data_IF_032192711126
#
_entry.id   IF_032192711126
#
_cell.length_a   1.000
_cell.length_b   1.000
_cell.length_c   1.000
_cell.angle_alpha   90.00
_cell.angle_beta   90.00
_cell.angle_gamma   90.00
#
_symmetry.space_group_name_H-M   'P 1'
#
loop_
_entity.id
_entity.type
_entity.pdbx_description
1 polymer ?
#
# COMPACT_ATOMS: atom_id res chain seq x y z
N UNK A 1 32.97 -36.36 -92.27
CA UNK A 1 34.01 -37.16 -91.67
C UNK A 1 32.98 -38.19 -90.76
N UNK A 2 33.09 -39.46 -90.64
CA UNK A 2 33.10 -40.38 -90.04
C UNK A 2 31.58 -40.22 -89.24
N UNK A 3 30.83 -41.38 -88.88
CA UNK A 3 30.64 -43.11 -88.19
C UNK A 3 30.65 -42.53 -87.27
N UNK A 4 29.63 -43.48 -85.94
CA UNK A 4 28.92 -44.56 -86.58
C UNK A 4 27.76 -44.35 -85.09
N UNK A 5 26.27 -44.95 -85.72
CA UNK A 5 25.79 -45.53 -84.93
C UNK A 5 25.51 -45.84 -83.25
N UNK A 6 23.72 -45.78 -83.04
CA UNK A 6 23.00 -47.20 -82.91
C UNK A 6 22.56 -46.91 -81.60
N UNK A 7 21.12 -47.66 -81.80
CA UNK A 7 20.33 -48.47 -81.87
C UNK A 7 18.88 -47.86 -81.17
N UNK A 8 18.07 -48.03 -82.21
CA UNK A 8 16.41 -49.11 -82.53
C UNK A 8 15.73 -49.24 -81.28
N UNK A 9 14.77 -49.23 -81.83
CA UNK A 9 13.62 -49.55 -82.60
C UNK A 9 12.03 -49.29 -82.34
N UNK A 10 11.29 -49.49 -83.58
CA UNK A 10 9.90 -49.88 -83.50
C UNK A 10 9.02 -48.60 -82.49
N UNK A 11 7.61 -47.90 -83.75
CA UNK A 11 6.86 -48.56 -84.36
C UNK A 11 5.90 -49.13 -83.39
N UNK A 12 4.60 -48.80 -83.46
CA UNK A 12 3.76 -47.96 -84.60
C UNK A 12 2.10 -47.66 -84.27
N UNK A 13 1.69 -46.62 -85.15
CA UNK A 13 0.02 -46.47 -85.39
C UNK A 13 -0.86 -46.87 -84.29
N UNK A 14 -1.94 -46.07 -83.90
CA UNK A 14 -3.37 -46.25 -84.52
C UNK A 14 -3.80 -45.22 -83.38
N UNK A 15 -5.12 -44.97 -83.43
CA UNK A 15 -6.26 -44.78 -84.58
C UNK A 15 -6.94 -43.54 -83.68
N UNK A 16 -7.52 -42.50 -84.70
CA UNK A 16 -8.50 -41.28 -84.24
C UNK A 16 -9.47 -41.95 -85.09
N UNK A 17 -10.23 -41.51 -83.90
CA UNK A 17 -11.97 -42.19 -83.99
C UNK A 17 -12.63 -40.61 -82.43
N UNK A 18 -12.87 -39.60 -83.28
CA UNK A 18 -14.03 -38.76 -82.47
C UNK A 18 -15.24 -39.62 -81.84
N UNK A 19 -15.95 -39.83 -81.36
CA UNK A 19 -17.39 -40.22 -80.87
C UNK A 19 -17.46 -38.83 -79.92
N UNK A 20 -18.82 -38.19 -80.87
CA UNK A 20 -19.20 -37.10 -79.77
C UNK A 20 -19.99 -37.77 -78.90
N UNK A 21 -20.25 -37.58 -77.55
CA UNK A 21 -21.42 -37.93 -76.52
C UNK A 21 -21.63 -36.76 -76.03
N UNK A 22 -23.02 -36.05 -76.70
CA UNK A 22 -24.36 -35.30 -76.27
C UNK A 22 -24.25 -35.75 -74.73
N UNK A 23 -23.62 -34.96 -73.76
CA UNK A 23 -23.92 -34.40 -72.24
C UNK A 23 -25.39 -34.40 -72.35
N UNK A 24 -26.18 -34.72 -71.48
CA UNK A 24 -27.57 -34.42 -70.45
C UNK A 24 -27.03 -34.37 -69.33
N UNK A 25 -26.78 -32.55 -69.39
CA UNK A 25 -26.34 -31.94 -67.95
C UNK A 25 -28.13 -32.17 -66.80
N UNK A 26 -27.70 -32.98 -65.61
CA UNK A 26 -28.48 -33.11 -64.67
C UNK A 26 -28.20 -32.00 -63.90
N UNK A 27 -28.80 -31.24 -63.63
CA UNK A 27 -28.65 -30.19 -62.39
C UNK A 27 -28.45 -30.99 -61.28
N UNK A 28 -27.51 -31.00 -60.37
CA UNK A 28 -27.16 -32.19 -59.39
C UNK A 28 -27.36 -30.67 -58.38
N UNK A 29 -28.32 -30.62 -57.55
CA UNK A 29 -28.97 -29.88 -56.18
C UNK A 29 -27.73 -30.24 -55.90
N UNK A 30 -26.43 -29.51 -55.20
CA UNK A 30 -25.12 -29.47 -54.99
C UNK A 30 -24.98 -29.11 -52.88
N UNK A 31 -26.01 -30.31 -52.29
CA UNK A 31 -26.12 -29.99 -50.80
C UNK A 31 -25.15 -29.63 -50.12
N UNK A 32 -24.31 -28.77 -49.60
CA UNK A 32 -22.95 -28.40 -48.72
C UNK A 32 -22.94 -29.42 -47.69
N UNK A 33 -22.09 -30.38 -47.38
CA UNK A 33 -22.40 -31.85 -46.32
C UNK A 33 -21.79 -30.74 -45.26
N UNK A 34 -22.47 -29.54 -44.30
CA UNK A 34 -22.03 -29.22 -43.72
C UNK A 34 -22.07 -29.80 -42.22
N UNK A 35 -21.01 -31.01 -42.41
CA UNK A 35 -21.02 -31.59 -41.24
C UNK A 35 -19.95 -30.73 -40.17
N UNK A 36 -20.66 -30.27 -38.92
CA UNK A 36 -20.12 -29.20 -38.22
C UNK A 36 -18.49 -30.10 -37.37
N UNK A 37 -17.65 -28.59 -37.41
CA UNK A 37 -16.58 -29.23 -37.11
C UNK A 37 -16.39 -30.39 -35.71
N UNK A 38 -15.78 -31.07 -35.78
CA UNK A 38 -15.55 -32.34 -34.61
C UNK A 38 -15.47 -30.94 -33.42
N UNK A 39 -16.41 -31.16 -32.24
CA UNK A 39 -16.21 -30.15 -30.98
C UNK A 39 -14.60 -30.08 -30.46
N UNK A 40 -14.02 -28.94 -30.21
CA UNK A 40 -12.51 -28.70 -30.05
C UNK A 40 -12.22 -29.60 -28.39
N UNK A 41 -11.91 -31.00 -28.61
CA UNK A 41 -11.33 -31.25 -27.33
C UNK A 41 -10.36 -31.26 -26.53
N UNK A 42 -9.49 -30.22 -27.14
CA UNK A 42 -8.42 -29.41 -26.13
C UNK A 42 -8.92 -28.51 -25.43
N UNK A 43 -8.26 -28.91 -24.09
CA UNK A 43 -8.19 -28.36 -23.03
C UNK A 43 -7.84 -26.98 -23.09
N UNK A 44 -8.41 -25.84 -22.96
CA UNK A 44 -7.80 -24.54 -23.00
C UNK A 44 -6.64 -24.58 -22.35
N UNK A 45 -5.08 -23.91 -23.15
CA UNK A 45 -4.42 -23.84 -22.14
C UNK A 45 -4.31 -22.64 -20.48
N UNK A 46 -4.32 -23.32 -19.88
CA UNK A 46 -4.86 -22.37 -18.70
C UNK A 46 -3.67 -21.53 -18.79
N UNK A 47 -4.19 -20.29 -19.37
CA UNK A 47 -3.48 -19.03 -18.98
C UNK A 47 -3.58 -18.44 -17.79
N UNK A 48 -1.59 -17.96 -17.74
CA UNK A 48 -1.26 -17.69 -16.11
C UNK A 48 -1.67 -16.27 -16.22
N UNK A 49 -2.81 -15.63 -15.02
CA UNK A 49 -3.41 -14.24 -15.24
C UNK A 49 -2.49 -13.12 -14.89
N UNK A 50 -2.47 -12.24 -15.82
CA UNK A 50 -1.50 -11.48 -15.30
C UNK A 50 -1.74 -10.59 -14.40
N UNK A 51 -1.16 -9.84 -13.30
CA UNK A 51 -1.11 -9.31 -12.54
C UNK A 51 -0.78 -7.74 -12.98
N UNK A 52 -1.96 -7.19 -12.52
CA UNK A 52 -2.52 -5.66 -12.51
C UNK A 52 -1.59 -4.85 -10.97
N UNK A 53 -1.21 -3.69 -11.39
CA UNK A 53 -0.57 -3.07 -9.83
C UNK A 53 -1.51 -1.90 -9.77
N UNK A 54 -2.37 -1.26 -8.53
CA UNK A 54 -2.06 0.03 -7.95
C UNK A 54 -1.71 0.92 -7.47
N UNK A 55 -1.38 2.35 -7.83
CA UNK A 55 -0.82 3.14 -6.52
C UNK A 55 -2.14 3.91 -6.17
N UNK A 56 -1.88 3.89 -5.11
CA UNK A 56 -3.35 4.93 -4.35
C UNK A 56 -2.22 5.97 -3.63
N UNK A 57 -2.04 7.55 -3.74
CA UNK A 57 -1.38 8.29 -3.03
C UNK A 57 -2.51 8.29 -1.75
N UNK A 58 -1.75 8.61 -0.22
CA UNK A 58 -1.82 8.77 0.79
C UNK A 58 -1.25 10.02 1.24
N UNK A 59 -2.04 11.18 1.97
CA UNK A 59 -1.52 12.29 2.54
C UNK A 59 -2.12 12.62 3.82
N UNK A 60 -1.36 13.29 4.60
CA UNK A 60 -1.84 14.07 5.67
C UNK A 60 -1.24 15.00 5.66
N UNK A 61 -1.65 16.62 5.96
CA UNK A 61 -1.41 17.89 6.02
C UNK A 61 -0.09 18.26 7.56
N UNK A 62 0.73 19.23 7.85
CA UNK A 62 1.31 19.20 8.95
C UNK A 62 0.15 20.04 10.21
N UNK A 63 -1.43 20.68 9.90
CA UNK A 63 -2.39 21.10 10.81
C UNK A 63 -2.83 19.67 11.12
N UNK A 64 -3.50 18.22 10.13
CA UNK A 64 -4.08 17.42 10.81
C UNK A 64 -2.87 16.79 11.52
N UNK A 65 -1.77 16.12 11.22
CA UNK A 65 -1.06 15.85 11.87
C UNK A 65 -1.20 16.37 13.67
N UNK A 66 -1.31 18.29 13.83
CA UNK A 66 -0.87 18.97 14.85
C UNK A 66 -2.40 18.67 15.78
N UNK A 67 -3.29 18.60 14.69
CA UNK A 67 -4.43 18.34 15.52
C UNK A 67 -4.41 16.69 16.30
N UNK A 68 -3.75 15.47 15.65
CA UNK A 68 -4.13 14.35 16.05
C UNK A 68 -3.12 14.16 17.32
N UNK A 69 -1.94 14.63 17.08
CA UNK A 69 -0.84 14.18 18.30
C UNK A 69 -1.65 15.60 19.73
N UNK A 70 -2.35 16.41 19.10
CA UNK A 70 -2.66 17.65 20.14
C UNK A 70 -4.04 16.79 21.34
N UNK A 71 -4.46 15.48 20.20
CA UNK A 71 -6.10 14.56 21.32
C UNK A 71 -4.62 13.53 21.75
N UNK A 72 -3.71 12.70 21.27
CA UNK A 72 -3.26 12.07 21.99
C UNK A 72 -1.80 12.45 22.75
N UNK A 73 -1.89 13.71 23.09
CA UNK A 73 -0.71 13.84 24.16
C UNK A 73 -0.98 14.77 25.57
N UNK A 74 -1.73 13.90 26.05
CA UNK A 74 -2.13 14.83 26.93
C UNK A 74 -1.82 14.81 28.28
N UNK A 75 -2.07 15.76 29.35
CA UNK A 75 -1.12 16.24 30.50
C UNK A 75 -1.44 15.18 31.26
N UNK A 76 -0.25 14.85 32.18
CA UNK A 76 1.15 15.09 32.08
C UNK A 76 1.93 13.94 31.39
N UNK A 77 2.46 14.98 30.69
CA UNK A 77 3.65 14.06 29.69
C UNK A 77 4.30 13.34 30.59
N UNK A 78 4.98 13.79 30.96
CA UNK A 78 5.50 12.85 32.47
C UNK A 78 5.75 13.03 33.79
N UNK A 79 5.33 12.15 34.74
CA UNK A 79 4.97 12.03 35.79
C UNK A 79 6.08 10.95 36.41
N UNK A 80 7.22 10.97 36.89
CA UNK A 80 8.32 10.50 37.69
C UNK A 80 8.30 10.87 38.96
N UNK A 81 8.82 9.65 39.56
CA UNK A 81 9.09 9.92 41.20
C UNK A 81 10.60 9.46 41.46
N UNK A 82 11.19 10.06 42.27
CA UNK A 82 12.43 9.15 42.86
C UNK A 82 13.73 8.79 41.78
N UNK A 83 13.26 9.75 40.85
CA UNK A 83 14.74 9.35 39.73
C UNK A 83 16.07 9.26 40.14
N UNK A 84 16.65 8.29 40.05
CA UNK A 84 17.98 8.96 40.78
C UNK A 84 18.93 10.00 40.33
N UNK A 85 19.66 11.39 40.62
CA UNK A 85 20.21 11.65 39.97
C UNK A 85 21.74 11.45 40.34
N UNK A 86 22.65 11.86 38.92
CA UNK A 86 24.59 11.38 39.12
C UNK A 86 24.74 11.21 41.23
N UNK A 87 25.30 10.00 41.03
CA UNK A 87 25.50 10.13 42.63
C UNK A 87 27.16 10.78 42.32
N UNK A 88 27.72 11.56 41.88
CA UNK A 88 28.76 12.28 41.94
C UNK A 88 29.22 13.08 43.01
N UNK A 89 28.00 13.24 43.46
CA UNK A 89 28.19 14.65 44.88
C UNK A 89 27.13 13.78 46.14
N UNK A 90 26.22 12.71 46.39
CA UNK A 90 25.90 12.01 47.19
C UNK A 90 24.52 11.62 46.43
N UNK A 91 24.00 11.11 47.44
CA UNK A 91 22.59 10.27 47.11
C UNK A 91 21.88 11.03 46.83
N UNK A 92 21.19 11.47 45.82
CA UNK A 92 20.12 12.08 45.28
C UNK A 92 19.36 11.85 44.19
N UNK A 93 18.31 12.30 44.45
CA UNK A 93 16.50 11.97 43.80
C UNK A 93 15.95 13.17 43.32
N UNK A 94 15.31 12.80 42.42
CA UNK A 94 14.01 13.47 41.43
C UNK A 94 12.80 12.91 41.10
N UNK A 95 11.18 14.01 42.09
CA UNK A 95 10.21 14.11 41.57
C UNK A 95 10.20 14.64 40.31
N UNK A 96 9.91 14.72 39.07
CA UNK A 96 10.05 15.27 37.60
C UNK A 96 8.64 15.73 37.54
N UNK A 97 7.66 16.23 37.12
CA UNK A 97 6.18 16.57 36.42
C UNK A 97 6.69 17.34 35.39
N UNK A 98 6.26 17.35 34.29
CA UNK A 98 6.14 18.08 32.93
C UNK A 98 4.69 17.61 32.39
N UNK A 99 4.56 18.90 32.05
CA UNK A 99 2.86 19.08 31.61
C UNK A 99 3.39 20.16 29.89
N UNK A 100 2.55 20.22 28.57
CA UNK A 100 2.32 20.56 28.14
C UNK A 100 1.74 22.24 28.02
N UNK A 101 2.31 23.11 27.91
CA UNK A 101 1.50 24.68 27.96
C UNK A 101 1.11 25.27 26.74
N UNK A 102 1.23 24.74 26.04
CA UNK A 102 0.59 25.20 24.12
C UNK A 102 0.73 24.31 23.27
N UNK A 103 0.45 24.33 22.01
CA UNK A 103 -0.19 23.54 21.16
C UNK A 103 1.31 23.16 20.21
N UNK A 104 1.28 21.87 19.81
CA UNK A 104 2.24 21.39 19.47
C UNK A 104 2.48 22.03 17.86
N UNK A 105 3.30 22.54 17.65
CA UNK A 105 3.84 22.80 16.27
C UNK A 105 4.09 21.87 15.32
N UNK A 106 4.29 21.60 13.99
CA UNK A 106 4.52 20.61 13.48
C UNK A 106 5.20 20.84 11.91
N UNK A 107 6.35 20.38 11.50
CA UNK A 107 7.16 20.60 10.28
C UNK A 107 7.26 19.81 9.54
N UNK A 108 6.83 19.23 8.45
CA UNK A 108 6.99 18.26 7.56
C UNK A 108 8.47 18.39 6.15
N UNK A 109 8.98 18.67 6.57
CA UNK A 109 10.59 18.68 5.69
C UNK A 109 11.67 17.88 5.44
N UNK A 110 12.19 17.78 4.79
CA UNK A 110 13.68 17.15 4.68
C UNK A 110 13.14 15.53 5.15
N UNK A 111 12.36 15.03 4.47
CA UNK A 111 12.00 13.66 4.78
C UNK A 111 11.71 13.29 6.55
N UNK A 112 11.35 14.51 7.14
CA UNK A 112 11.09 14.24 8.67
C UNK A 112 10.07 15.13 9.01
N UNK A 113 9.75 14.36 10.21
CA UNK A 113 8.41 15.06 10.48
C UNK A 113 9.32 16.11 11.79
N UNK A 114 8.70 16.88 11.82
CA UNK A 114 9.56 18.11 12.98
C UNK A 114 8.63 17.91 14.32
N UNK A 115 8.39 17.82 15.41
CA UNK A 115 7.43 18.66 16.81
C UNK A 115 8.16 19.32 17.74
N UNK A 116 7.76 20.38 17.94
CA UNK A 116 7.83 21.47 18.37
C UNK A 116 7.06 21.46 19.86
N UNK A 117 7.03 20.92 21.12
CA UNK A 117 5.91 20.91 22.06
C UNK A 117 6.28 22.08 23.27
N UNK A 118 6.19 22.91 23.82
CA UNK A 118 6.14 24.27 24.89
C UNK A 118 6.11 22.92 25.91
N UNK A 119 6.58 23.47 26.91
CA UNK A 119 6.27 22.42 28.16
C UNK A 119 6.59 23.02 29.37
N UNK A 120 6.25 23.29 30.41
CA UNK A 120 6.43 23.42 31.86
C UNK A 120 6.96 22.47 32.59
N UNK A 121 7.88 22.60 33.92
CA UNK A 121 8.38 21.16 33.84
C UNK A 121 8.05 21.62 35.90
N UNK A 122 8.37 21.11 36.97
CA UNK A 122 8.25 20.95 38.36
C UNK A 122 8.77 20.26 38.45
N UNK A 123 10.32 20.12 39.66
CA UNK A 123 10.69 18.87 39.59
C UNK A 123 11.02 19.21 41.81
N UNK A 124 10.95 18.00 42.52
CA UNK A 124 11.76 18.56 43.51
C UNK A 124 12.48 17.23 43.86
N UNK A 125 13.47 18.18 44.20
CA UNK A 125 15.26 16.94 44.38
C UNK A 125 15.17 17.10 45.79
N UNK A 126 15.82 16.07 45.96
CA UNK A 126 16.18 16.12 47.47
C UNK A 126 17.64 15.08 47.00
N UNK A 127 18.86 15.75 47.62
CA UNK A 127 19.95 15.33 48.02
C UNK A 127 20.37 15.15 49.64
N UNK A 128 21.62 14.14 49.59
CA UNK A 128 21.67 13.51 51.05
C UNK A 128 23.35 12.90 50.84
N UNK A 129 24.10 14.09 51.28
CA UNK A 129 25.38 13.90 50.95
C UNK A 129 26.04 14.07 52.42
N UNK A 130 27.57 13.52 52.41
CA UNK A 130 28.46 14.20 53.22
C UNK A 130 29.69 15.53 52.44
N UNK A 131 29.66 16.04 53.43
CA UNK A 131 30.79 17.00 52.66
C UNK A 131 31.55 17.79 53.49
N UNK A 132 32.86 17.27 53.68
CA UNK A 132 33.55 17.24 54.34
C UNK A 132 33.82 16.86 56.23
N UNK A 133 33.24 15.52 55.90
CA UNK A 133 32.74 15.37 56.82
C UNK A 133 31.18 15.67 57.58
N UNK A 134 30.66 16.30 57.06
CA UNK A 134 29.68 16.65 57.68
C UNK A 134 28.00 15.89 57.32
N UNK A 135 27.41 15.61 57.48
CA UNK A 135 25.69 14.82 56.93
C UNK A 135 24.93 15.98 56.80
N UNK A 136 24.72 15.98 55.14
CA UNK A 136 23.77 17.28 55.51
C UNK A 136 22.89 16.36 54.16
N UNK A 137 21.85 17.07 54.16
CA UNK A 137 20.66 16.99 53.34
C UNK A 137 19.39 17.88 53.01
N UNK A 138 19.12 17.90 51.67
CA UNK A 138 18.73 19.98 51.23
C UNK A 138 17.29 18.78 50.28
N UNK A 139 16.47 19.77 50.50
CA UNK A 139 14.81 19.39 49.93
C UNK A 139 14.74 20.37 49.06
N UNK A 140 14.70 20.45 47.61
CA UNK A 140 14.80 21.51 46.86
C UNK A 140 13.42 21.50 45.53
N UNK A 141 12.39 22.84 45.56
CA UNK A 141 11.52 22.59 44.34
C UNK A 141 11.97 23.33 43.64
N UNK A 142 12.46 23.28 41.99
CA UNK A 142 12.47 24.00 40.93
C UNK A 142 11.40 23.75 39.79
N UNK A 143 11.47 25.23 39.18
CA UNK A 143 10.00 25.23 38.45
C UNK A 143 11.07 26.12 37.13
N UNK A 144 10.58 25.53 35.88
CA UNK A 144 10.90 26.23 34.81
C UNK A 144 9.88 25.80 33.35
N UNK A 145 10.52 25.38 32.23
CA UNK A 145 10.34 25.39 31.27
C UNK A 145 10.79 25.80 30.07
N UNK A 146 10.49 25.12 28.58
CA UNK A 146 11.33 25.15 27.54
C UNK A 146 10.51 24.62 26.42
N UNK A 147 10.89 23.93 25.11
CA UNK A 147 10.73 23.27 24.17
C UNK A 147 10.83 22.13 24.11
N UNK A 148 10.36 21.09 24.14
CA UNK A 148 10.93 19.61 23.41
C UNK A 148 10.36 19.40 22.01
N UNK A 149 11.68 19.34 21.54
CA UNK A 149 12.09 18.64 20.07
C UNK A 149 11.97 17.43 19.67
N UNK A 150 11.05 17.27 19.09
CA UNK A 150 10.32 15.28 18.63
C UNK A 150 11.15 15.36 17.07
N UNK A 151 11.97 14.48 16.37
CA UNK A 151 12.48 14.16 15.64
C UNK A 151 11.58 12.82 14.96
N UNK A 152 10.61 12.62 14.38
CA UNK A 152 9.90 11.20 14.05
C UNK A 152 9.57 11.08 12.63
N UNK A 153 9.94 9.54 12.49
CA UNK A 153 9.47 8.67 11.27
C UNK A 153 8.52 8.18 11.16
N UNK A 154 7.53 7.97 11.02
CA UNK A 154 6.35 7.58 10.90
C UNK A 154 6.28 6.33 10.11
N UNK A 155 5.71 5.01 10.56
CA UNK A 155 5.44 3.86 9.83
C UNK A 155 4.61 3.06 10.28
N UNK A 156 4.12 2.11 9.10
CA UNK A 156 2.94 1.50 9.48
C UNK A 156 3.37 -0.13 9.44
N UNK A 157 2.83 -0.91 10.55
CA UNK A 157 3.57 -2.22 10.34
C UNK A 157 2.53 -3.53 10.15
N UNK A 158 2.75 -4.42 9.62
CA UNK A 158 2.92 -5.88 9.34
C UNK A 158 0.85 -5.78 10.04
N UNK A 159 1.09 -5.14 11.01
CA UNK A 159 -0.57 -5.70 11.70
C UNK A 159 -1.24 -4.22 11.62
N UNK A 160 -1.09 -3.49 10.23
CA UNK A 160 -1.74 -2.19 10.34
C UNK A 160 -1.86 -1.17 11.29
N UNK A 161 -1.14 -0.94 12.43
CA UNK A 161 -0.70 0.13 13.44
C UNK A 161 0.29 1.00 12.72
N UNK A 162 0.35 2.02 13.15
CA UNK A 162 1.03 3.55 13.06
C UNK A 162 2.22 2.83 14.39
N UNK A 163 3.50 2.94 13.68
CA UNK A 163 4.68 2.89 14.84
C UNK A 163 5.01 4.58 14.61
N UNK A 164 5.94 5.02 15.11
CA UNK A 164 6.66 6.35 15.89
C UNK A 164 7.91 6.26 16.34
N UNK A 165 8.97 6.19 15.45
CA UNK A 165 10.37 6.15 15.46
C UNK A 165 11.09 7.29 15.67
N UNK A 166 11.64 7.59 16.55
CA UNK A 166 12.05 9.34 17.02
C UNK A 166 13.39 9.59 17.95
N UNK A 167 13.73 10.45 17.66
CA UNK A 167 14.33 11.33 19.24
C UNK A 167 13.83 12.23 19.46
N UNK A 168 13.67 12.91 20.72
CA UNK A 168 13.78 13.69 21.21
C UNK A 168 14.72 14.00 21.99
N UNK A 169 14.66 16.35 21.98
CA UNK A 169 15.91 16.53 22.39
C UNK A 169 15.44 17.83 23.50
N UNK A 170 15.86 18.54 24.19
CA UNK A 170 15.49 19.86 25.43
C UNK A 170 16.02 20.70 24.81
N UNK A 171 15.41 21.87 24.59
CA UNK A 171 15.42 23.54 24.58
C UNK A 171 14.72 24.39 25.69
N UNK A 172 15.92 24.47 26.60
CA UNK A 172 15.60 25.09 27.53
C UNK A 172 15.41 27.01 27.83
N UNK A 173 14.23 27.33 28.15
CA UNK A 173 14.25 28.78 28.31
C UNK A 173 15.11 29.40 29.17
N UNK A 174 15.47 28.68 30.57
CA UNK A 174 16.32 29.08 31.14
C UNK A 174 16.55 28.18 32.04
N UNK A 175 18.12 27.59 31.78
CA UNK A 175 18.69 26.60 32.07
C UNK A 175 18.58 26.33 33.73
N UNK A 176 18.03 25.31 34.16
CA UNK A 176 17.61 25.02 35.81
C UNK A 176 18.71 24.67 36.09
N UNK A 177 19.17 24.69 37.49
CA UNK A 177 20.12 24.83 38.68
C UNK A 177 19.12 24.72 39.87
N UNK A 178 20.25 24.09 40.87
CA UNK A 178 19.87 24.24 42.28
C UNK A 178 20.75 24.70 42.91
N UNK A 179 20.78 25.16 44.76
CA UNK A 179 21.82 25.41 45.32
C UNK A 179 22.54 24.55 46.38
N UNK A 180 23.56 24.11 46.36
CA UNK A 180 23.74 23.25 47.50
C UNK A 180 25.14 23.96 48.38
N UNK A 181 24.68 23.92 49.75
CA UNK A 181 26.04 24.86 50.06
C UNK A 181 26.25 26.19 49.41
N UNK A 182 25.27 27.02 49.18
CA UNK A 182 25.84 28.35 49.20
C UNK A 182 26.09 28.36 47.60
N UNK A 183 26.64 27.38 46.70
CA UNK A 183 26.77 26.86 45.48
C UNK A 183 26.02 26.75 44.41
N UNK A 184 25.54 27.24 43.12
CA UNK A 184 25.05 26.97 42.16
C UNK A 184 24.80 26.27 40.89
N UNK A 185 24.66 25.02 41.15
CA UNK A 185 24.80 23.66 40.36
C UNK A 185 23.59 23.44 39.28
N UNK A 186 24.06 23.23 38.09
CA UNK A 186 23.25 23.31 36.86
C UNK A 186 22.91 22.11 36.38
N UNK A 187 21.74 21.51 36.62
CA UNK A 187 20.86 20.36 36.42
C UNK A 187 20.05 20.04 34.96
N UNK A 188 20.63 20.66 33.93
CA UNK A 188 19.92 21.02 32.79
C UNK A 188 20.14 19.38 31.90
N UNK A 189 21.38 19.17 32.33
CA UNK A 189 21.50 17.57 31.71
C UNK A 189 21.60 16.73 31.58
N UNK A 190 21.08 16.38 32.81
CA UNK A 190 20.35 15.41 33.77
C UNK A 190 18.99 15.49 33.74
N UNK A 191 17.77 16.55 33.59
CA UNK A 191 16.88 16.48 33.04
C UNK A 191 16.25 16.22 31.33
N UNK A 192 17.50 16.93 30.95
CA UNK A 192 17.09 16.53 29.62
C UNK A 192 17.48 15.15 29.52
N UNK A 193 18.78 14.39 29.44
CA UNK A 193 19.43 12.95 29.62
C UNK A 193 18.12 12.02 30.03
N UNK A 194 17.00 12.31 31.25
CA UNK A 194 15.96 11.49 31.77
C UNK A 194 14.48 11.70 30.54
N UNK A 195 14.70 12.78 30.17
CA UNK A 195 13.33 13.28 28.93
C UNK A 195 13.10 12.56 27.65
N UNK A 196 14.63 12.79 27.56
CA UNK A 196 15.18 11.96 26.48
C UNK A 196 15.28 10.42 26.68
N UNK A 197 15.50 9.78 27.34
CA UNK A 197 15.57 7.95 28.32
C UNK A 197 13.90 7.85 27.92
N UNK A 198 13.29 8.63 28.47
CA UNK A 198 11.73 8.47 28.57
C UNK A 198 11.17 8.49 27.38
N UNK A 199 11.77 9.26 25.80
CA UNK A 199 11.17 9.77 24.93
C UNK A 199 10.39 8.53 24.44
N UNK A 200 10.63 7.23 24.30
CA UNK A 200 10.10 6.15 24.27
C UNK A 200 8.57 6.18 24.42
N UNK A 201 8.47 5.91 25.67
CA UNK A 201 7.09 5.48 26.63
C UNK A 201 5.75 7.23 25.85
N UNK A 202 6.64 8.13 25.99
CA UNK A 202 5.84 9.51 25.00
C UNK A 202 5.28 9.17 23.97
N UNK A 203 6.10 8.82 22.86
CA UNK A 203 6.27 8.07 21.30
C UNK A 203 5.13 7.06 21.45
N UNK A 204 5.00 5.95 22.71
CA UNK A 204 4.20 4.63 22.71
C UNK A 204 2.98 5.02 23.07
N UNK A 205 2.58 6.01 23.97
CA UNK A 205 1.56 6.87 24.27
C UNK A 205 0.83 7.52 23.09
N UNK A 206 1.54 8.00 22.29
CA UNK A 206 0.80 8.74 21.25
C UNK A 206 0.61 7.30 20.13
N UNK A 207 1.48 6.59 19.91
CA UNK A 207 0.84 5.38 18.94
C UNK A 207 -0.29 4.91 19.04
N UNK A 208 -0.85 4.40 20.93
CA UNK A 208 -1.60 4.04 21.27
C UNK A 208 -2.62 4.79 20.97
N UNK A 209 -2.95 6.05 21.39
CA UNK A 209 -4.14 6.84 21.55
C UNK A 209 -4.33 7.16 19.79
N UNK A 210 -3.28 7.40 19.02
CA UNK A 210 -3.90 7.37 17.60
C UNK A 210 -4.31 6.28 16.46
N UNK A 211 -3.76 4.83 17.17
CA UNK A 211 -4.20 3.69 16.81
C UNK A 211 -5.57 3.42 17.15
N UNK A 212 -5.61 3.92 18.04
CA UNK A 212 -7.44 3.64 18.60
C UNK A 212 -8.20 4.66 18.02
N UNK A 213 -8.10 6.02 17.62
CA UNK A 213 -8.69 7.02 16.96
C UNK A 213 -9.02 6.58 15.39
N UNK A 214 -7.80 5.87 14.43
CA UNK A 214 -8.03 6.01 13.83
C UNK A 214 -8.53 4.70 12.74
N UNK A 215 -8.04 3.42 13.68
CA UNK A 215 -8.26 2.36 13.50
C UNK A 215 -8.31 1.52 12.07
N UNK A 216 -7.05 1.95 11.70
CA UNK A 216 -6.51 1.66 10.11
C UNK A 216 -6.65 0.51 9.43
N UNK A 217 -6.56 -1.04 10.51
CA UNK A 217 -6.97 -2.18 9.43
C UNK A 217 -8.04 -2.32 9.28
N UNK A 218 -9.16 -1.94 10.30
CA UNK A 218 -10.73 -1.99 10.19
C UNK A 218 -11.13 -1.69 9.21
N UNK A 219 -10.93 -0.38 8.60
CA UNK A 219 -10.91 0.13 7.24
C UNK A 219 -10.52 -0.04 6.27
N UNK A 220 -9.15 -0.75 6.41
CA UNK A 220 -8.50 -1.37 5.33
C UNK A 220 -9.00 -2.88 4.96
N UNK A 221 -9.62 -3.61 6.06
CA UNK A 221 -10.35 -4.57 5.55
C UNK A 221 -12.19 -4.68 5.25
N UNK A 222 -12.10 -3.70 5.54
CA UNK A 222 -13.78 -3.80 4.90
C UNK A 222 -13.27 -3.15 3.89
N UNK A 223 -12.53 -2.12 3.05
CA UNK A 223 -12.04 -1.84 1.78
C UNK A 223 -11.68 -3.04 0.96
N UNK A 224 -10.58 -3.92 1.64
CA UNK A 224 -10.38 -4.99 0.89
C UNK A 224 -11.45 -6.47 1.08
N UNK A 225 -12.69 -6.34 1.69
CA UNK A 225 -13.83 -6.64 1.31
C UNK A 225 -14.65 -6.21 -0.12
N UNK A 226 -14.69 -5.32 0.12
CA UNK A 226 -15.76 -4.31 -1.20
C UNK A 226 -14.84 -4.69 -2.46
N UNK A 227 -13.05 -4.33 -2.46
CA UNK A 227 -12.51 -4.88 -3.45
C UNK A 227 -13.05 -6.14 -4.42
N UNK A 228 -13.50 -7.17 -3.62
CA UNK A 228 -13.32 -8.41 -3.70
C UNK A 228 -15.01 -8.60 -4.37
N UNK A 229 -16.13 -7.02 -4.32
CA UNK A 229 -17.90 -7.76 -5.16
C UNK A 229 -17.26 -6.96 -6.41
N UNK A 230 -17.58 -7.98 -6.75
CA UNK A 230 -18.11 -8.42 -8.47
C UNK A 230 -18.62 -6.94 -8.85
N UNK A 231 -17.83 -5.97 -9.70
CA UNK A 231 -18.94 -4.86 -10.21
C UNK A 231 -19.57 -4.86 -11.21
N UNK A 232 -20.67 -4.97 -11.71
CA UNK A 232 -21.46 -5.10 -13.34
C UNK A 232 -21.07 -3.48 -14.15
N UNK A 233 -21.00 -3.69 -15.40
CA UNK A 233 -20.08 -2.82 -16.63
C UNK A 233 -21.20 -3.38 -17.27
N UNK A 234 -22.00 -4.36 -17.64
CA UNK A 234 -23.31 -3.98 -18.67
C UNK A 234 -24.37 -5.04 -17.64
N UNK A 235 -25.52 -4.96 -18.24
CA UNK A 235 -26.57 -5.84 -18.00
C UNK A 235 -26.93 -6.52 -19.54
N UNK A 236 -26.66 -5.85 -20.28
CA UNK A 236 -27.33 -6.29 -21.71
C UNK A 236 -26.33 -6.27 -23.07
N UNK A 237 -25.62 -7.38 -22.73
CA UNK A 237 -25.51 -8.64 -22.14
C UNK A 237 -24.53 -8.14 -20.75
N UNK A 238 -24.91 -8.92 -19.92
CA UNK A 238 -24.83 -9.29 -18.34
C UNK A 238 -23.17 -9.29 -18.34
N UNK A 239 -22.42 -8.23 -17.50
CA UNK A 239 -20.94 -7.99 -17.82
C UNK A 239 -20.20 -7.92 -16.84
N UNK A 240 -19.97 -8.81 -16.01
CA UNK A 240 -19.15 -8.08 -14.54
C UNK A 240 -17.71 -7.95 -14.71
N UNK A 241 -16.64 -7.01 -13.83
CA UNK A 241 -15.24 -7.01 -13.84
C UNK A 241 -15.24 -7.72 -11.80
N UNK A 242 -14.62 -8.55 -12.03
CA UNK A 242 -13.96 -9.20 -10.99
C UNK A 242 -12.88 -8.64 -10.76
N UNK A 243 -12.40 -8.79 -9.55
CA UNK A 243 -11.27 -8.24 -8.98
C UNK A 243 -10.43 -9.01 -7.58
N UNK A 244 -9.70 -10.02 -8.13
CA UNK A 244 -9.03 -10.72 -6.84
C UNK A 244 -7.66 -10.10 -6.51
N UNK A 245 -8.01 -9.35 -5.75
CA UNK A 245 -6.54 -9.03 -4.77
C UNK A 245 -5.48 -9.75 -3.99
N UNK A 246 -4.69 -9.42 -4.09
CA UNK A 246 -2.98 -10.65 -3.49
C UNK A 246 -2.28 -10.09 -2.40
N UNK A 247 -2.17 -8.75 -2.56
CA UNK A 247 -1.02 -8.04 -1.84
C UNK A 247 -1.77 -6.93 -1.40
N UNK A 248 -1.20 -5.88 -0.40
CA UNK A 248 -0.58 -4.66 -0.21
C UNK A 248 0.90 -4.26 0.65
N UNK A 249 1.34 -3.29 -0.49
CA UNK A 249 2.41 -2.56 -0.17
C UNK A 249 2.69 -1.54 0.29
N UNK A 250 3.61 -0.58 1.39
CA UNK A 250 3.83 0.67 1.07
C UNK A 250 5.28 0.98 1.27
N UNK A 251 5.59 2.12 0.90
CA UNK A 251 6.56 2.57 0.96
C UNK A 251 6.91 3.23 2.11
N UNK A 252 8.02 3.85 2.83
CA UNK A 252 8.26 4.50 3.84
C UNK A 252 7.51 5.88 3.45
N UNK A 253 7.34 6.25 4.58
CA UNK A 253 6.67 8.06 3.73
C UNK A 253 7.57 8.92 4.01
N UNK A 254 7.36 9.78 3.31
CA UNK A 254 8.04 10.64 2.96
C UNK A 254 7.26 12.70 3.09
N UNK A 255 7.79 13.01 3.54
CA UNK A 255 7.79 14.62 4.16
C UNK A 255 8.61 16.16 3.60
N UNK A 256 7.50 16.63 3.13
CA UNK A 256 8.16 17.78 1.97
C UNK A 256 6.62 18.88 1.85
N UNK A 257 7.44 20.06 1.98
CA UNK A 257 6.30 21.27 1.52
C UNK A 257 5.09 21.20 2.61
N UNK A 258 5.23 20.68 4.18
CA UNK A 258 4.12 20.95 4.82
C UNK A 258 3.11 19.19 4.90
N UNK A 259 3.77 18.51 4.37
CA UNK A 259 2.77 17.30 3.65
C UNK A 259 3.59 16.31 4.23
N UNK A 260 3.05 15.01 4.62
CA UNK A 260 3.49 13.53 5.18
C UNK A 260 2.79 12.90 4.05
N UNK A 261 3.45 12.51 3.02
CA UNK A 261 2.89 11.36 2.08
C UNK A 261 3.34 9.99 1.95
N UNK A 262 2.44 9.10 1.16
CA UNK A 262 3.08 7.85 0.61
C UNK A 262 1.75 6.84 0.00
N UNK A 263 2.19 6.47 -0.67
CA UNK A 263 1.44 4.94 -1.62
C UNK A 263 1.11 3.94 -1.45
N UNK A 264 0.22 3.38 -1.19
CA UNK A 264 -0.72 2.32 -1.20
C UNK A 264 -0.32 1.85 -2.76
N UNK A 265 0.49 0.50 -2.48
CA UNK A 265 1.03 -0.08 -3.74
C UNK A 265 -0.07 -1.85 -3.88
N UNK A 266 -1.11 -1.79 -5.17
CA UNK A 266 -1.88 -3.02 -4.65
C UNK A 266 -1.49 -3.77 -5.91
N UNK A 267 -1.71 -5.01 -5.59
CA UNK A 267 -1.42 -6.19 -6.35
C UNK A 267 -2.79 -6.84 -6.27
N UNK A 268 -3.63 -7.14 -8.05
CA UNK A 268 -4.49 -7.72 -7.92
C UNK A 268 -4.81 -8.24 -9.23
N UNK A 269 -5.47 -9.39 -9.98
CA UNK A 269 -5.56 -9.83 -11.46
C UNK A 269 -7.54 -9.73 -10.76
N UNK A 270 -7.58 -9.18 -12.41
CA UNK A 270 -8.88 -8.10 -12.80
C UNK A 270 -9.16 -8.98 -14.45
N UNK A 271 -10.24 -9.66 -13.85
CA UNK A 271 -11.18 -10.18 -15.05
C UNK A 271 -12.51 -9.85 -15.36
N UNK A 272 -12.88 -9.57 -16.49
CA UNK A 272 -13.78 -9.49 -17.22
C UNK A 272 -14.39 -10.30 -17.72
N UNK A 273 -15.80 -10.90 -17.19
CA UNK A 273 -16.51 -12.21 -18.32
C UNK A 273 -17.73 -11.89 -18.26
N UNK A 274 -18.51 -12.07 -18.82
CA UNK A 274 -20.02 -12.67 -18.98
C UNK A 274 -20.64 -13.49 -18.73
N UNK A 275 -19.66 -14.72 -17.92
CA UNK A 275 -20.18 -15.69 -17.47
C UNK A 275 -20.18 -16.04 -15.95
N UNK A 276 -20.05 -14.94 -15.43
CA UNK A 276 -19.97 -14.89 -13.82
C UNK A 276 -21.09 -15.84 -13.28
N UNK A 277 -20.30 -16.65 -12.12
CA UNK A 277 -21.46 -17.73 -11.61
C UNK A 277 -22.14 -16.67 -10.36
N UNK A 278 -22.47 -16.02 -10.27
CA UNK A 278 -22.54 -14.69 -9.02
C UNK A 278 -21.38 -14.81 -7.95
N UNK A 279 -21.84 -13.37 -6.96
CA UNK A 279 -20.82 -13.14 -5.78
C UNK A 279 -20.78 -14.03 -4.81
N UNK A 280 -22.17 -14.87 -4.97
CA UNK A 280 -21.90 -16.33 -3.47
C UNK A 280 -20.94 -16.60 -3.47
N UNK A 281 -20.49 -17.41 -4.87
CA UNK A 281 -19.42 -18.58 -5.02
C UNK A 281 -18.29 -17.85 -5.05
N UNK A 282 -17.74 -16.74 -4.48
CA UNK A 282 -16.20 -16.44 -5.09
C UNK A 282 -16.21 -15.95 -3.11
N UNK A 283 -14.99 -17.16 -3.24
CA UNK A 283 -14.00 -17.24 -1.67
C UNK A 283 -13.24 -16.05 -1.67
N UNK A 284 -14.06 -15.54 -0.26
CA UNK A 284 -13.30 -13.89 -0.13
C UNK A 284 -12.03 -14.14 0.39
N UNK A 285 -10.98 -13.41 0.14
CA UNK A 285 -9.59 -13.40 0.86
C UNK A 285 -9.59 -12.40 2.10
N UNK A 286 -8.98 -12.98 3.29
CA UNK A 286 -8.69 -12.11 4.38
C UNK A 286 -7.43 -10.99 4.17
N UNK A 287 -7.59 -9.60 4.64
CA UNK A 287 -6.59 -8.71 4.51
C UNK A 287 -5.26 -9.69 4.80
N UNK A 288 -4.40 -9.41 3.61
CA UNK A 288 -3.12 -9.73 4.05
C UNK A 288 -2.23 -8.89 5.19
N UNK A 289 -1.16 -9.02 6.09
CA UNK A 289 -0.21 -8.23 6.36
C UNK A 289 0.39 -7.19 5.55
N UNK A 290 0.60 -5.78 6.03
CA UNK A 290 1.36 -5.02 5.40
C UNK A 290 3.01 -5.34 4.78
N UNK A 291 2.91 -5.29 3.46
CA UNK A 291 4.52 -5.37 3.43
C UNK A 291 5.01 -4.20 2.97
N UNK A 292 6.20 -4.13 3.30
CA UNK A 292 7.56 -3.22 2.91
C UNK A 292 7.47 -2.79 1.32
N UNK A 293 7.11 -1.76 0.23
CA UNK A 293 7.72 -1.54 -0.70
C UNK A 293 8.84 -1.37 -1.40
N UNK A 294 9.87 -2.09 -1.63
CA UNK A 294 11.30 -1.17 -1.87
C UNK A 294 10.92 -0.27 -2.64
N UNK A 295 12.02 1.15 -2.43
CA UNK A 295 12.01 2.17 -2.87
C UNK A 295 12.58 2.29 -4.35
N UNK A 296 13.06 1.10 -4.91
CA UNK A 296 13.28 1.14 -5.82
C UNK A 296 12.20 0.77 -7.22
N UNK A 297 11.37 0.06 -6.62
CA UNK A 297 9.76 0.21 -7.22
C UNK A 297 9.06 1.74 -7.54
N UNK A 298 8.72 2.16 -8.44
CA UNK A 298 7.95 3.29 -8.57
C UNK A 298 6.45 2.72 -8.88
N UNK A 299 5.89 2.76 -7.55
CA UNK A 299 4.21 2.12 -7.28
C UNK A 299 3.51 2.37 -8.61
N UNK A 300 3.68 3.23 -9.42
CA UNK A 300 3.10 3.26 -10.78
C UNK A 300 1.92 2.94 -10.92
N UNK A 301 1.41 2.83 -12.43
CA UNK A 301 -0.20 2.19 -12.50
C UNK A 301 0.12 1.51 -13.71
N UNK A 302 -0.37 -0.17 -13.33
CA UNK A 302 -0.16 -1.26 -14.32
C UNK A 302 -1.29 -1.52 -14.40
N UNK A 303 -2.55 -1.34 -15.36
CA UNK A 303 -3.61 -2.57 -15.63
C UNK A 303 -3.56 -3.77 -16.36
N UNK A 304 -3.68 -4.81 -16.10
CA UNK A 304 -3.72 -6.13 -17.00
C UNK A 304 -5.04 -6.63 -16.91
N UNK A 305 -5.87 -6.62 -18.02
CA UNK A 305 -7.58 -6.81 -17.42
C UNK A 305 -7.44 -8.28 -18.65
N UNK A 306 -7.67 -9.87 -18.19
CA UNK A 306 -8.40 -11.11 -18.56
C UNK A 306 -9.65 -10.66 -18.54
N UNK A 307 -9.98 -10.49 -20.20
CA UNK A 307 -11.43 -10.81 -20.95
C UNK A 307 -12.05 -12.39 -21.32
N UNK A 308 -12.91 -13.02 -20.29
CA UNK A 308 -13.58 -13.90 -21.31
C UNK A 308 -15.25 -13.85 -21.95
N UNK A 309 -15.08 -13.93 -22.83
CA UNK A 309 -16.55 -13.60 -23.38
C UNK A 309 -16.78 -15.44 -24.01
N UNK A 310 -17.85 -16.14 -23.84
CA UNK A 310 -18.61 -17.19 -24.76
C UNK A 310 -18.89 -17.03 -25.95
N UNK A 311 -18.85 -17.51 -27.34
CA UNK A 311 -19.80 -16.69 -28.12
C UNK A 311 -21.47 -16.94 -28.07
N UNK A 312 -21.89 -17.26 -27.17
CA UNK A 312 -23.21 -16.90 -26.50
C UNK A 312 -23.74 -15.91 -26.65
N UNK A 313 -22.94 -15.15 -25.11
CA UNK A 313 -22.34 -13.87 -25.09
C UNK A 313 -22.84 -12.74 -25.88
N UNK A 314 -22.07 -13.38 -26.99
CA UNK A 314 -21.02 -12.38 -28.55
C UNK A 314 -22.51 -12.81 -29.58
N UNK A 315 -23.10 -13.70 -29.19
CA UNK A 315 -24.23 -13.86 -30.40
C UNK A 315 -25.47 -12.78 -29.50
N UNK A 316 -25.47 -13.02 -28.35
CA UNK A 316 -26.93 -12.35 -27.89
C UNK A 316 -26.47 -10.13 -28.12
N UNK A 317 -25.31 -10.03 -27.66
CA UNK A 317 -25.33 -8.74 -27.74
C UNK A 317 -25.30 -8.67 -29.89
N UNK A 318 -25.10 -9.26 -30.88
CA UNK A 318 -24.97 -9.07 -31.84
C UNK A 318 -26.47 -9.08 -32.58
N UNK A 319 -27.41 -9.97 -32.04
CA UNK A 319 -28.63 -9.85 -32.18
C UNK A 319 -29.51 -9.02 -31.49
N UNK A 320 -28.87 -8.48 -30.72
CA UNK A 320 -29.67 -6.72 -29.97
C UNK A 320 -28.86 -5.69 -30.52
N UNK A 321 -27.98 -5.64 -31.57
CA UNK A 321 -27.78 -4.48 -32.49
C UNK A 321 -28.26 -4.60 -34.25
N UNK A 322 -28.43 -3.80 -34.50
CA UNK A 322 -28.73 -3.70 -35.92
C UNK A 322 -27.56 -3.54 -36.80
N UNK A 323 -27.11 -4.67 -36.72
CA UNK A 323 -25.93 -5.02 -38.15
C UNK A 323 -25.91 -4.59 -39.15
N UNK A 324 -24.76 -3.54 -39.57
CA UNK A 324 -25.43 -3.36 -41.05
C UNK A 324 -25.13 -4.80 -41.68
N UNK A 325 -26.05 -4.59 -42.99
CA UNK A 325 -26.07 -5.80 -43.77
C UNK A 325 -24.58 -5.54 -44.86
N UNK A 326 -24.33 -6.92 -44.85
CA UNK A 326 -23.04 -6.97 -45.75
C UNK A 326 -23.33 -7.93 -46.87
N UNK A 327 -23.28 -7.24 -48.23
CA UNK A 327 -23.01 -7.95 -49.12
C UNK A 327 -21.94 -8.76 -49.53
N UNK A 328 -22.68 -10.20 -49.35
CA UNK A 328 -21.62 -11.38 -49.56
C UNK A 328 -21.23 -11.26 -51.40
N UNK A 329 -20.20 -11.83 -51.62
CA UNK A 329 -19.26 -11.60 -52.83
C UNK A 329 -19.98 -12.52 -53.67
N UNK A 330 -20.85 -13.56 -53.01
CA UNK A 330 -22.09 -14.59 -54.18
C UNK A 330 -23.40 -13.78 -54.19
N UNK A 331 -23.62 -12.74 -54.37
CA UNK A 331 -25.14 -12.01 -54.47
C UNK A 331 -26.11 -11.84 -53.37
N UNK A 332 -25.78 -12.12 -51.73
CA UNK A 332 -26.45 -12.22 -51.05
C UNK A 332 -26.58 -11.06 -49.82
N UNK A 333 -27.81 -10.41 -48.58
CA UNK A 333 -27.06 -10.04 -47.86
C UNK A 333 -27.20 -10.31 -46.56
N UNK A 334 -26.57 -10.51 -45.49
CA UNK A 334 -26.20 -10.91 -43.94
C UNK A 334 -26.38 -9.59 -43.24
#
# INVERSE_FOLDING_TARGET
MKKLAAAALASILGSLVFFIVTAKTQEEDTFLDITPPPAATGKASEKIPAVSLFSIPLSITAEETSRLLEEALLNPLYNVKGQKLDDSYGESDADVLVEKTGPVAVVLENNAAQFSLPFRFESLIRWKGNIFGISSSTKQEIFGGGVLRLKVSPSIDPDWKLRLNGALGVEWKKSPAITILGQKIGIAGFLSSTLEERSGDLLLRAEEEINRSIRLKEHAANHWKELQTPLALSESPKVMLSIKPMSVSMPPFSAAGGILSTHLALKCILRVSSDFAGPEKQKLTVLPPLTVLPSSLDPGFLVNLETFFPYRALGEYASAQELPTVDLPAGGQV
#
